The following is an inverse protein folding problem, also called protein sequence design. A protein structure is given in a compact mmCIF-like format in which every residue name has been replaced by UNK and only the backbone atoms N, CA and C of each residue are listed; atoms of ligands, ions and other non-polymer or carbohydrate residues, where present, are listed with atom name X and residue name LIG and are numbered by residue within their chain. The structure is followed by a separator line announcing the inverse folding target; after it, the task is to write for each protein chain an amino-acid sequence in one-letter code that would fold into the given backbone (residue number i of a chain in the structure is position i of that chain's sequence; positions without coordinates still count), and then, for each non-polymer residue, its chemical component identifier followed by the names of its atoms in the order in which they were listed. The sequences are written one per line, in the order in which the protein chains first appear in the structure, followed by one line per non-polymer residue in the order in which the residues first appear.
data_IF_211826188801
#
_entry.id   IF_211826188801
#
_cell.length_a   1.000
_cell.length_b   1.000
_cell.length_c   1.000
_cell.angle_alpha   90.00
_cell.angle_beta   90.00
_cell.angle_gamma   90.00
#
_symmetry.space_group_name_H-M   'P 1'
#
loop_
_entity.id
_entity.type
_entity.pdbx_description
1 polymer ?
#
# COMPACT_ATOMS: atom_id res chain seq x y z
N UNK A 1 7.77 -4.06 22.38
CA UNK A 1 6.21 -3.77 21.11
C UNK A 1 5.46 -3.94 21.60
N UNK A 2 4.40 -3.95 22.05
CA UNK A 2 2.83 -4.62 22.11
C UNK A 2 2.29 -5.32 21.36
N UNK A 3 1.74 -6.73 21.47
CA UNK A 3 1.34 -7.41 20.27
C UNK A 3 -0.07 -6.73 19.95
N UNK A 4 -0.68 -6.28 20.53
CA UNK A 4 -1.88 -5.38 20.73
C UNK A 4 -2.02 -4.06 19.32
N UNK A 5 -0.50 -3.44 19.65
CA UNK A 5 -0.54 -2.37 18.42
C UNK A 5 -0.12 -2.94 16.97
N UNK A 6 -0.70 -2.37 15.62
CA UNK A 6 -0.89 -2.14 14.99
C UNK A 6 0.56 -2.44 14.27
N UNK A 7 1.41 -3.01 13.08
CA UNK A 7 2.52 -3.13 12.87
C UNK A 7 2.50 -1.66 11.48
N UNK A 8 3.02 -0.56 11.12
CA UNK A 8 2.66 0.66 10.49
C UNK A 8 4.06 0.22 9.40
N UNK A 9 3.53 0.25 7.98
CA UNK A 9 4.69 0.14 6.81
C UNK A 9 4.29 1.27 6.21
N UNK A 10 5.17 1.80 5.40
CA UNK A 10 5.24 2.69 4.18
C UNK A 10 6.01 2.58 3.51
N UNK A 11 5.30 3.00 1.83
CA UNK A 11 6.05 3.10 0.75
C UNK A 11 7.08 4.28 0.67
N UNK A 12 8.20 3.95 0.15
CA UNK A 12 9.29 5.28 -0.09
C UNK A 12 8.83 6.40 0.32
N UNK A 13 7.96 6.57 -0.74
CA UNK A 13 7.11 8.26 -1.07
C UNK A 13 6.76 8.80 -0.09
N UNK A 14 5.91 7.82 0.87
CA UNK A 14 4.94 7.93 2.14
C UNK A 14 5.38 7.95 3.37
N UNK A 15 6.99 7.56 3.36
CA UNK A 15 7.28 7.61 4.75
C UNK A 15 7.36 9.01 5.31
N UNK A 16 7.53 10.12 4.88
CA UNK A 16 7.27 11.43 6.08
C UNK A 16 6.19 11.00 6.61
N UNK A 17 5.27 11.58 5.67
CA UNK A 17 3.21 11.36 6.35
C UNK A 17 3.42 10.19 7.47
N UNK A 18 4.05 8.98 7.09
CA UNK A 18 3.91 7.70 7.82
C UNK A 18 4.57 7.97 9.64
N UNK A 19 5.52 8.71 8.99
CA UNK A 19 6.48 8.96 10.34
C UNK A 19 5.82 9.98 10.89
N UNK A 20 5.15 11.01 10.86
CA UNK A 20 4.33 11.71 11.73
C UNK A 20 3.33 11.04 12.09
N UNK A 21 2.70 10.33 11.52
CA UNK A 21 1.63 9.65 12.02
C UNK A 21 1.64 8.70 13.37
N UNK A 22 3.02 7.81 12.90
CA UNK A 22 3.87 6.91 14.15
C UNK A 22 4.34 7.81 15.45
N UNK A 23 4.94 8.68 15.03
CA UNK A 23 4.63 9.76 16.10
C UNK A 23 3.64 9.99 17.32
N UNK A 24 2.80 10.39 16.68
CA UNK A 24 1.35 10.89 16.58
C UNK A 24 0.90 9.40 18.02
N UNK A 25 1.21 7.96 17.32
CA UNK A 25 0.57 7.17 18.14
C UNK A 25 1.42 6.33 19.32
N UNK A 26 2.62 7.07 19.09
CA UNK A 26 3.79 6.32 20.01
C UNK A 26 4.26 4.61 19.30
N UNK A 27 3.90 4.52 17.98
CA UNK A 27 4.34 3.69 17.34
C UNK A 27 5.22 3.48 16.58
N UNK A 28 6.48 2.87 17.00
CA UNK A 28 7.76 2.84 15.39
C UNK A 28 7.28 2.20 13.87
N UNK A 29 7.85 2.91 13.28
CA UNK A 29 7.38 2.42 11.68
C UNK A 29 8.16 1.51 11.56
N UNK A 30 7.85 0.47 10.65
CA UNK A 30 8.23 -0.78 10.10
C UNK A 30 9.21 -0.53 9.29
N UNK A 31 10.03 -1.13 8.66
CA UNK A 31 10.96 -1.24 7.37
C UNK A 31 10.54 -2.14 6.63
N UNK A 32 10.29 -1.44 5.19
CA UNK A 32 9.71 -2.31 4.12
C UNK A 32 11.32 -2.50 3.34
N UNK A 33 11.65 -3.69 3.08
CA UNK A 33 12.69 -4.07 2.10
C UNK A 33 12.72 -4.23 1.07
N UNK A 34 12.83 -2.80 -0.15
CA UNK A 34 12.91 -2.58 -1.46
C UNK A 34 14.28 -2.89 -2.16
N UNK A 35 13.50 -3.85 -3.35
CA UNK A 35 15.24 -3.98 -4.04
C UNK A 35 14.15 -3.62 -5.60
N UNK A 36 15.11 -2.75 -6.52
CA UNK A 36 14.83 -3.06 -8.27
C UNK A 36 15.91 -3.31 -9.21
N UNK A 37 15.66 -4.61 -9.56
CA UNK A 37 16.45 -5.21 -10.22
C UNK A 37 16.92 -3.88 -11.78
N UNK A 38 18.09 -4.99 -12.47
CA UNK A 38 18.81 -3.61 -13.69
C UNK A 38 17.33 -3.89 -14.70
N UNK A 39 17.02 -4.99 -14.54
CA UNK A 39 15.50 -5.05 -15.79
C UNK A 39 14.03 -4.33 -15.53
N UNK A 40 14.25 -3.51 -14.22
CA UNK A 40 13.38 -2.33 -13.64
C UNK A 40 12.50 -3.64 -13.25
N UNK A 41 12.48 -4.85 -12.98
CA UNK A 41 11.89 -5.69 -11.95
C UNK A 41 11.73 -5.15 -10.31
N UNK A 42 10.60 -5.26 -9.62
CA UNK A 42 11.01 -5.00 -8.54
C UNK A 42 10.51 -5.93 -7.02
N UNK A 43 11.23 -5.78 -6.03
CA UNK A 43 11.21 -7.16 -5.00
C UNK A 43 10.90 -6.13 -3.90
N UNK A 44 10.11 -6.63 -3.04
CA UNK A 44 9.41 -5.96 -1.72
C UNK A 44 9.04 -6.93 -0.66
N UNK A 45 9.57 -6.53 0.75
CA UNK A 45 8.82 -7.30 1.71
C UNK A 45 9.27 -6.61 3.19
N UNK A 46 8.17 -6.99 3.74
CA UNK A 46 8.43 -5.94 5.50
C UNK A 46 9.29 -6.91 5.80
N UNK A 47 9.91 -6.21 6.83
CA UNK A 47 11.39 -7.19 8.06
C UNK A 47 11.08 -7.48 8.92
N UNK A 48 9.74 -6.80 9.81
CA UNK A 48 8.76 -7.21 10.87
C UNK A 48 8.59 -8.19 10.91
N UNK A 49 8.02 -9.59 11.48
CA UNK A 49 7.13 -10.77 11.47
C UNK A 49 5.64 -10.17 11.36
N UNK A 50 5.05 -10.08 10.11
CA UNK A 50 3.35 -9.81 10.69
C UNK A 50 2.20 -10.59 10.73
N UNK A 51 2.35 -12.07 10.86
CA UNK A 51 2.03 -13.41 10.98
C UNK A 51 0.80 -12.68 12.14
N UNK A 52 -0.48 -12.66 12.02
CA UNK A 52 -1.54 -12.76 13.08
C UNK A 52 -1.01 -10.94 13.96
N UNK A 53 -0.95 -10.53 12.71
CA UNK A 53 -1.29 -8.97 13.54
C UNK A 53 -1.84 -8.24 12.71
N UNK A 54 -2.51 -7.01 12.81
CA UNK A 54 -2.97 -6.01 12.61
C UNK A 54 -1.88 -5.31 11.79
N UNK A 55 -2.18 -4.99 10.76
CA UNK A 55 -1.53 -4.04 9.66
C UNK A 55 -1.58 -2.63 8.34
N UNK A 56 -0.91 -1.86 9.13
CA UNK A 56 -1.19 -0.34 8.22
C UNK A 56 -0.11 -0.50 7.10
N UNK A 57 -0.53 -0.11 6.01
CA UNK A 57 0.22 0.26 5.44
C UNK A 57 0.16 2.06 4.51
N UNK A 58 1.14 2.91 4.38
CA UNK A 58 0.44 3.79 3.97
C UNK A 58 1.04 3.87 2.75
N UNK A 59 0.48 4.68 1.37
CA UNK A 59 1.12 4.97 0.09
C UNK A 59 0.53 6.23 -0.50
N UNK A 60 1.32 6.95 -0.97
CA UNK A 60 0.52 8.00 -1.81
C UNK A 60 0.72 7.78 -3.51
N UNK A 61 -0.43 7.47 -3.92
CA UNK A 61 -0.76 6.84 -5.81
C UNK A 61 -0.69 8.10 -6.38
N UNK A 62 0.10 9.45 -6.40
CA UNK A 62 0.52 10.59 -7.56
C UNK A 62 1.94 9.97 -7.92
N UNK A 63 1.52 10.54 -9.06
CA UNK A 63 3.16 10.35 -10.05
C UNK A 63 4.43 11.31 -9.62
N UNK A 64 5.30 10.96 -9.80
CA UNK A 64 6.53 11.57 -9.31
C UNK A 64 7.43 12.00 -10.37
N UNK A 65 8.57 12.70 -10.30
CA UNK A 65 9.73 12.00 -11.59
C UNK A 65 10.35 10.58 -11.40
N UNK A 66 10.56 10.30 -12.70
CA UNK A 66 10.95 8.54 -12.66
C UNK A 66 10.27 7.87 -11.60
N UNK A 67 9.13 7.80 -11.17
CA UNK A 67 8.08 7.19 -10.66
C UNK A 67 6.68 7.51 -10.63
N UNK A 68 6.13 6.36 -11.96
CA UNK A 68 4.40 6.81 -12.21
C UNK A 68 3.73 6.28 -11.01
N UNK A 69 2.21 6.75 -11.66
CA UNK A 69 1.31 6.20 -11.25
C UNK A 69 0.78 4.59 -11.19
N UNK A 70 1.29 4.08 -12.30
CA UNK A 70 1.21 2.49 -12.31
C UNK A 70 2.65 1.77 -11.12
N UNK A 71 3.75 2.61 -11.45
CA UNK A 71 5.36 1.94 -10.69
C UNK A 71 4.52 2.35 -9.10
N UNK A 72 4.26 2.64 -8.82
CA UNK A 72 3.57 3.09 -7.04
C UNK A 72 2.35 2.22 -7.00
N UNK A 73 1.46 2.04 -7.47
CA UNK A 73 0.20 0.74 -7.53
C UNK A 73 0.96 -0.40 -7.50
N UNK A 74 1.31 -0.47 -8.87
CA UNK A 74 2.36 -1.73 -8.33
C UNK A 74 3.14 -2.39 -7.68
N UNK A 75 3.60 -1.21 -6.91
CA UNK A 75 4.29 -1.81 -5.44
C UNK A 75 3.71 -2.04 -4.47
N UNK A 76 2.41 -1.08 -4.62
CA UNK A 76 1.39 -1.52 -3.05
C UNK A 76 0.85 -2.55 -3.17
N UNK A 77 0.75 -2.99 -4.35
CA UNK A 77 0.14 -4.38 -4.92
C UNK A 77 1.26 -5.38 -4.16
N UNK A 78 2.05 -5.40 -4.86
CA UNK A 78 3.13 -6.55 -4.24
C UNK A 78 3.46 -6.29 -2.74
N UNK A 79 3.33 -5.07 -2.05
CA UNK A 79 3.20 -5.43 -0.94
C UNK A 79 2.16 -6.17 0.24
N UNK A 80 1.26 -5.80 -0.14
CA UNK A 80 -0.24 -5.51 -0.01
C UNK A 80 -0.01 -7.52 0.27
N UNK A 81 0.33 -7.68 -1.15
CA UNK A 81 0.25 -9.34 -1.41
C UNK A 81 1.27 -10.18 -0.55
N UNK A 82 2.48 -9.69 -0.10
CA UNK A 82 3.54 -10.10 0.45
C UNK A 82 2.99 -10.30 2.48
N UNK A 83 2.22 -9.15 2.60
CA UNK A 83 2.04 -8.96 3.63
C UNK A 83 0.76 -10.07 3.91
N UNK A 84 0.28 -10.39 3.55
CA UNK A 84 -1.42 -11.29 3.23
C UNK A 84 -0.56 -12.56 3.46
N UNK A 85 0.01 -12.73 2.38
CA UNK A 85 0.83 -14.52 2.14
C UNK A 85 1.56 -14.61 3.41
N UNK A 86 2.24 -13.60 4.07
CA UNK A 86 2.92 -13.74 5.50
C UNK A 86 1.76 -13.94 6.84
N UNK A 87 0.46 -14.13 6.39
CA UNK A 87 -0.27 -14.26 7.33
C UNK A 87 -0.81 -13.29 8.44
N UNK A 88 -0.30 -12.10 8.11
CA UNK A 88 -1.27 -10.78 8.54
C UNK A 88 -3.21 -10.98 8.96
N UNK A 89 -3.46 -10.54 10.53
CA UNK A 89 -4.56 -10.76 10.37
C UNK A 89 -5.95 -9.81 9.72
N UNK A 90 -5.20 -8.59 9.90
CA UNK A 90 -5.78 -7.43 9.16
C UNK A 90 -4.79 -6.64 8.69
N UNK A 91 -5.21 -6.28 7.37
CA UNK A 91 -5.00 -4.99 6.99
C UNK A 91 -5.34 -3.99 6.01
N UNK A 92 -4.64 -3.00 6.69
CA UNK A 92 -5.48 -1.68 6.17
C UNK A 92 -4.96 -0.56 5.26
N UNK A 93 -4.95 0.08 4.22
CA UNK A 93 -4.03 0.43 3.53
C UNK A 93 -4.77 2.19 3.69
N UNK A 94 -3.96 3.14 4.11
CA UNK A 94 -3.87 4.60 4.46
C UNK A 94 -3.41 5.00 2.84
N UNK A 95 -4.51 5.47 2.27
CA UNK A 95 -3.84 6.28 0.66
C UNK A 95 -4.49 7.97 0.76
N UNK A 96 -3.83 8.88 1.33
CA UNK A 96 -4.25 10.35 1.02
C UNK A 96 -4.56 10.49 -0.47
N UNK A 97 -4.11 10.26 -1.76
CA UNK A 97 -4.49 9.91 -2.69
C UNK A 97 -4.36 8.20 -3.70
N UNK A 98 -5.70 8.32 -3.94
CA UNK A 98 -5.64 6.79 -4.53
C UNK A 98 -5.76 7.31 -5.93
N UNK A 99 -5.02 6.46 -6.65
CA UNK A 99 -5.13 6.33 -8.19
C UNK A 99 -6.29 5.76 -9.18
N UNK A 100 -6.67 6.33 -10.24
CA UNK A 100 -7.84 5.83 -11.31
C UNK A 100 -8.81 5.98 -10.36
N UNK A 101 -9.33 7.09 -9.75
CA UNK A 101 -10.59 7.82 -9.19
C UNK A 101 -11.14 7.99 -10.13
N UNK A 102 -11.39 8.61 -11.39
CA UNK A 102 -11.94 9.37 -12.10
C UNK A 102 -12.94 8.73 -12.79
N UNK A 103 -12.74 7.41 -13.15
CA UNK A 103 -13.40 6.84 -13.92
C UNK A 103 -14.65 5.70 -13.22
N UNK A 104 -15.39 6.11 -12.26
CA UNK A 104 -16.40 5.28 -11.77
C UNK A 104 -17.60 4.86 -12.18
N UNK A 105 -18.14 5.36 -13.61
CA UNK A 105 -19.32 4.91 -14.51
C UNK A 105 -18.56 4.68 -15.73
N UNK A 106 -19.55 3.52 -16.57
CA UNK A 106 -19.30 3.69 -17.48
C UNK A 106 -19.78 4.43 -18.41
N UNK A 107 -19.42 5.33 -19.61
CA UNK A 107 -20.40 6.52 -20.53
C UNK A 107 -20.73 5.52 -21.56
N UNK A 108 -19.77 4.67 -22.23
CA UNK A 108 -19.97 4.30 -23.56
C UNK A 108 -19.83 2.49 -23.05
N UNK A 109 -20.67 1.86 -23.84
CA UNK A 109 -20.55 0.23 -23.53
C UNK A 109 -19.94 -0.36 -23.05
N UNK A 110 -18.46 -0.35 -23.86
CA UNK A 110 -17.30 -0.75 -23.70
C UNK A 110 -16.12 -0.23 -22.85
N UNK A 111 -16.34 1.40 -22.01
CA UNK A 111 -15.74 1.68 -21.29
C UNK A 111 -15.06 0.83 -20.22
N UNK A 112 -13.69 1.54 -19.61
CA UNK A 112 -13.02 1.00 -18.36
C UNK A 112 -14.08 1.47 -17.57
N UNK A 113 -14.22 0.61 -15.99
CA UNK A 113 -14.25 1.02 -15.28
C UNK A 113 -13.38 0.71 -13.96
N UNK A 114 -12.07 1.43 -14.47
CA UNK A 114 -10.91 1.32 -13.60
C UNK A 114 -11.25 1.66 -12.38
N UNK A 115 -12.10 2.30 -11.29
CA UNK A 115 -12.03 2.25 -9.56
C UNK A 115 -12.87 1.18 -9.21
N UNK A 116 -13.24 0.07 -9.90
CA UNK A 116 -13.76 -0.96 -10.00
C UNK A 116 -12.83 -2.24 -10.13
N UNK A 117 -11.66 -2.00 -11.08
CA UNK A 117 -10.82 -2.89 -10.91
C UNK A 117 -10.03 -2.79 -9.67
N UNK A 118 -9.46 -1.44 -9.78
CA UNK A 118 -8.50 -1.02 -8.50
C UNK A 118 -9.12 -1.72 -7.09
N UNK A 119 -10.63 -1.94 -6.87
CA UNK A 119 -11.34 -2.24 -5.76
C UNK A 119 -11.32 -3.78 -5.58
N UNK A 120 -11.55 -4.36 -6.45
CA UNK A 120 -11.33 -6.00 -6.88
C UNK A 120 -9.51 -6.29 -6.62
N UNK A 121 -8.42 -5.40 -6.66
CA UNK A 121 -7.13 -5.91 -6.59
C UNK A 121 -6.83 -5.57 -4.89
N UNK A 122 -7.77 -4.83 -4.57
CA UNK A 122 -7.80 -4.55 -2.81
C UNK A 122 -8.83 -5.26 -2.20
N UNK A 123 -9.41 -6.16 -2.69
CA UNK A 123 -10.41 -6.87 -2.03
C UNK A 123 -9.90 -8.58 -1.09
N UNK A 124 -10.37 -8.05 0.27
CA UNK A 124 -9.91 -8.35 1.95
C UNK A 124 -8.76 -7.72 2.13
N UNK A 125 -8.44 -5.99 1.68
CA UNK A 125 -7.92 -5.02 2.15
C UNK A 125 -8.99 -3.90 2.83
N UNK A 126 -9.30 -3.32 3.96
CA UNK A 126 -9.59 -1.80 4.42
C UNK A 126 -8.66 -0.95 3.25
N UNK A 127 -9.52 0.09 2.82
CA UNK A 127 -8.46 1.23 1.97
C UNK A 127 -9.30 2.69 2.62
N UNK A 128 -8.28 3.04 3.31
CA UNK A 128 -8.74 4.31 4.11
C UNK A 128 -8.00 5.41 2.71
N UNK A 129 -9.23 6.54 2.35
CA UNK A 129 -8.75 7.38 1.29
C UNK A 129 -8.29 8.85 2.20
#
# INVERSE_FOLDING_TARGET
MSRDNPLLFALHEARPFAERVARHLGIPLGTVAERTYEDGEYKCHPLEPVAGRQVVVFAGLYAEPGLSVHDKLCRLLFLCSAIKDAGASHLLVVSPYLCYSRKERRIQAQDQVITRYIATHFSGCCVLL
#
